data_IF_887130223986
#
_entry.id   IF_887130223986
#
_cell.length_a   1.000
_cell.length_b   1.000
_cell.length_c   1.000
_cell.angle_alpha   90.00
_cell.angle_beta   90.00
_cell.angle_gamma   90.00
#
_symmetry.space_group_name_H-M   'P 1'
#
loop_
_entity.id
_entity.type
_entity.pdbx_description
1 polymer ?
#
# COMPACT_ATOMS: atom_id res chain seq x y z
N UNK A 1 -1.88 6.77 -33.63
CA UNK A 1 -2.15 6.13 -32.66
C UNK A 1 -3.15 6.39 -32.11
N UNK A 2 -4.28 5.89 -31.71
CA UNK A 2 -5.76 5.89 -31.10
C UNK A 2 -5.48 7.09 -29.47
N UNK A 3 -6.13 8.08 -29.59
CA UNK A 3 -6.06 8.64 -28.25
C UNK A 3 -6.91 7.96 -27.21
N UNK A 4 -6.13 8.15 -26.12
CA UNK A 4 -6.33 7.38 -24.86
C UNK A 4 -7.07 8.46 -23.88
N UNK A 5 -8.32 7.98 -23.73
CA UNK A 5 -9.39 8.90 -22.82
C UNK A 5 -9.53 8.28 -21.19
N UNK A 6 -8.93 9.50 -20.85
CA UNK A 6 -8.86 8.94 -19.12
C UNK A 6 -9.85 9.94 -18.55
N UNK A 7 -10.65 9.08 -16.97
CA UNK A 7 -11.26 9.87 -15.77
C UNK A 7 -10.05 9.73 -14.92
N UNK A 8 -9.91 10.75 -13.81
CA UNK A 8 -9.18 10.98 -12.66
C UNK A 8 -10.50 11.39 -11.77
N UNK A 9 -9.93 10.35 -10.51
CA UNK A 9 -10.65 11.05 -9.02
C UNK A 9 -10.02 11.14 -8.23
N UNK A 10 -9.71 12.05 -7.99
CA UNK A 10 -8.83 12.42 -6.19
C UNK A 10 -7.66 12.93 -7.48
N UNK A 11 -7.20 14.80 -6.84
CA UNK A 11 -5.95 14.88 -6.68
C UNK A 11 -5.05 14.97 -5.75
N UNK A 12 -5.23 13.98 -4.97
CA UNK A 12 -4.46 14.16 -3.51
C UNK A 12 -2.77 14.44 -3.75
N UNK A 13 -1.72 14.23 -2.81
CA UNK A 13 -0.61 14.54 -2.49
C UNK A 13 -0.40 13.47 -3.55
N UNK A 14 -0.44 12.13 -3.50
CA UNK A 14 0.33 10.83 -4.26
C UNK A 14 -0.12 10.89 -5.32
N UNK A 15 -1.53 11.46 -5.85
CA UNK A 15 -1.20 11.89 -7.33
C UNK A 15 -0.84 12.94 -8.32
N UNK A 16 -0.63 13.66 -7.08
CA UNK A 16 -0.05 15.12 -7.71
C UNK A 16 1.42 14.70 -7.82
N UNK A 17 2.44 14.18 -7.00
CA UNK A 17 3.44 13.33 -7.13
C UNK A 17 3.76 12.34 -8.09
N UNK A 18 3.08 11.82 -8.09
CA UNK A 18 3.01 10.12 -8.97
C UNK A 18 2.54 9.90 -10.55
N UNK A 19 1.11 9.80 -10.05
CA UNK A 19 0.40 9.62 -11.68
C UNK A 19 0.19 10.77 -12.56
N UNK A 20 0.18 11.98 -11.69
CA UNK A 20 -0.09 12.90 -12.88
C UNK A 20 1.26 13.60 -13.54
N UNK A 21 2.57 13.54 -12.98
CA UNK A 21 3.75 13.47 -13.57
C UNK A 21 4.20 12.84 -14.37
N UNK A 22 3.68 11.61 -14.28
CA UNK A 22 3.78 9.98 -15.13
C UNK A 22 2.89 10.27 -16.23
N UNK A 23 1.42 10.55 -16.29
CA UNK A 23 0.77 11.55 -17.17
C UNK A 23 1.42 11.92 -18.21
N UNK A 24 1.80 13.19 -17.92
CA UNK A 24 2.43 14.22 -18.24
C UNK A 24 3.90 13.65 -19.37
N UNK A 25 4.72 12.66 -18.56
CA UNK A 25 5.90 12.34 -19.63
C UNK A 25 5.36 11.75 -20.52
N UNK A 26 4.31 10.82 -20.40
CA UNK A 26 4.01 9.96 -21.12
C UNK A 26 2.53 9.82 -22.50
N UNK A 27 2.74 11.69 -22.32
CA UNK A 27 1.09 11.93 -22.88
C UNK A 27 1.12 11.74 -24.45
N UNK A 28 2.39 12.03 -24.65
CA UNK A 28 2.61 12.27 -26.48
C UNK A 28 3.16 10.91 -26.49
N UNK A 29 3.68 9.87 -26.25
CA UNK A 29 3.74 8.90 -26.46
C UNK A 29 2.75 7.64 -26.84
N UNK A 30 1.41 8.14 -26.04
CA UNK A 30 0.09 7.26 -25.72
C UNK A 30 -0.81 7.96 -26.25
N UNK A 31 -0.65 9.74 -26.54
CA UNK A 31 -1.78 10.29 -26.86
C UNK A 31 -2.89 10.70 -25.87
N UNK A 32 -2.39 10.70 -24.55
CA UNK A 32 -3.31 10.78 -23.54
C UNK A 32 -4.05 11.82 -23.56
N UNK A 33 -5.25 11.49 -23.37
CA UNK A 33 -6.52 12.85 -22.79
C UNK A 33 -7.21 12.87 -21.85
N UNK A 34 -7.33 13.75 -20.58
CA UNK A 34 -7.70 13.59 -19.41
C UNK A 34 -8.95 14.42 -19.42
N UNK A 35 -10.01 13.46 -20.05
CA UNK A 35 -11.43 14.08 -20.00
C UNK A 35 -12.12 14.59 -18.89
N UNK A 36 -11.95 13.95 -17.63
CA UNK A 36 -12.49 14.54 -16.30
C UNK A 36 -11.46 14.19 -15.84
N UNK A 37 -11.21 15.32 -14.55
CA UNK A 37 -10.93 15.40 -13.13
C UNK A 37 -12.17 15.17 -11.97
N UNK A 38 -12.56 14.31 -11.55
CA UNK A 38 -13.43 14.42 -10.04
C UNK A 38 -12.94 14.69 -9.09
N UNK A 39 -13.28 15.60 -8.21
CA UNK A 39 -12.45 16.40 -6.77
C UNK A 39 -13.32 16.74 -5.71
N UNK A 40 -13.24 17.28 -4.62
CA UNK A 40 -14.39 17.83 -3.47
C UNK A 40 -13.95 19.45 -3.95
N UNK A 41 -14.76 19.58 -3.92
CA UNK A 41 -15.16 21.60 -3.71
C UNK A 41 -14.60 21.88 -2.57
N UNK A 42 -13.87 21.41 -1.54
CA UNK A 42 -12.61 22.07 -0.53
C UNK A 42 -11.46 22.38 -1.20
N UNK A 43 -11.19 21.18 -1.93
CA UNK A 43 -9.88 21.28 -2.78
C UNK A 43 -10.00 22.11 -4.27
N UNK A 44 -10.78 23.02 -4.88
CA UNK A 44 -10.83 23.28 -6.16
C UNK A 44 -9.69 24.43 -6.15
N UNK A 45 -8.82 25.79 -4.98
CA UNK A 45 -7.67 26.10 -4.95
C UNK A 45 -6.94 25.43 -5.11
N UNK A 46 -6.96 24.31 -4.59
CA UNK A 46 -5.30 23.49 -4.57
C UNK A 46 -5.26 22.78 -5.93
N UNK A 47 -6.50 22.25 -7.00
CA UNK A 47 -6.46 22.30 -7.66
C UNK A 47 -6.08 23.01 -9.14
N UNK A 48 -6.70 24.07 -8.61
CA UNK A 48 -6.57 25.35 -9.86
C UNK A 48 -5.12 25.75 -9.92
N UNK A 49 -4.25 26.10 -8.78
CA UNK A 49 -2.85 26.00 -8.26
C UNK A 49 -2.06 24.95 -9.04
N UNK A 50 -2.17 23.77 -8.85
CA UNK A 50 -1.74 22.93 -9.16
C UNK A 50 -1.84 22.55 -10.93
N UNK A 51 -2.96 22.54 -11.72
CA UNK A 51 -2.47 22.68 -13.12
C UNK A 51 -2.49 23.99 -13.22
N UNK A 52 -1.85 25.18 -12.93
CA UNK A 52 -1.43 26.08 -13.90
C UNK A 52 -0.08 25.56 -14.19
N UNK A 53 -0.03 25.91 -15.97
CA UNK A 53 1.03 25.75 -16.62
C UNK A 53 1.85 24.43 -16.73
N UNK A 54 0.56 23.53 -16.41
CA UNK A 54 1.16 22.16 -16.54
C UNK A 54 0.59 21.60 -18.25
N UNK A 55 1.00 20.74 -18.70
CA UNK A 55 1.01 20.10 -20.30
C UNK A 55 0.07 19.40 -20.43
N UNK A 56 -0.10 18.58 -19.25
CA UNK A 56 -1.63 17.94 -19.89
C UNK A 56 -2.73 18.50 -18.79
N UNK A 57 -4.14 18.97 -19.57
CA UNK A 57 -4.93 19.40 -18.92
C UNK A 57 -6.10 18.84 -18.65
N UNK A 58 -7.20 19.03 -17.62
CA UNK A 58 -8.30 18.17 -17.48
C UNK A 58 -9.03 18.45 -18.80
N UNK A 59 -10.26 18.19 -19.86
CA UNK A 59 -10.88 18.94 -20.27
C UNK A 59 -12.01 19.14 -19.95
N UNK A 60 -12.39 18.66 -18.58
CA UNK A 60 -13.55 18.80 -17.66
C UNK A 60 -13.18 19.01 -16.03
N UNK A 61 -13.31 19.46 -15.09
CA UNK A 61 -13.63 19.16 -13.64
C UNK A 61 -14.56 19.31 -13.21
N UNK A 62 -15.10 18.16 -12.29
CA UNK A 62 -15.99 18.17 -11.57
C UNK A 62 -16.00 18.32 -10.07
N UNK A 63 -16.28 19.45 -9.64
CA UNK A 63 -16.38 19.70 -7.90
C UNK A 63 -17.30 18.68 -7.39
N UNK A 64 -17.57 17.96 -6.39
CA UNK A 64 -18.38 17.78 -5.69
C UNK A 64 -18.64 18.27 -3.84
N UNK A 65 -19.61 18.85 -3.97
CA UNK A 65 -20.04 18.90 -2.15
C UNK A 65 -19.39 17.98 -1.65
N UNK A 66 -18.60 18.93 -0.06
CA UNK A 66 -18.71 17.72 0.73
C UNK A 66 -19.29 17.31 1.57
N UNK A 67 -19.90 16.33 1.50
CA UNK A 67 -20.46 15.52 2.30
C UNK A 67 -19.83 14.12 2.50
N UNK A 68 -21.12 13.26 3.69
CA UNK A 68 -19.97 11.95 3.82
C UNK A 68 -20.74 11.02 2.65
N UNK A 69 -21.64 11.25 1.82
CA UNK A 69 -21.89 10.77 0.42
C UNK A 69 -20.52 10.92 -0.82
N UNK A 70 -20.14 11.73 -0.60
CA UNK A 70 -19.02 12.50 -1.55
C UNK A 70 -18.06 11.60 -0.95
N UNK A 71 -17.81 11.59 0.31
CA UNK A 71 -16.37 11.07 1.06
C UNK A 71 -16.22 9.58 1.14
N UNK A 72 -17.39 8.50 1.80
CA UNK A 72 -17.57 7.70 2.20
C UNK A 72 -18.85 6.60 1.28
N UNK A 73 -19.16 7.20 0.22
CA UNK A 73 -20.02 6.50 0.06
C UNK A 73 -20.64 5.45 -0.17
N UNK A 74 -21.81 4.22 0.19
CA UNK A 74 -22.33 3.29 -0.24
C UNK A 74 -22.54 3.36 -1.76
N UNK A 75 -22.58 4.57 -2.13
CA UNK A 75 -23.12 4.82 -3.93
C UNK A 75 -22.83 6.17 -4.15
N UNK A 76 -22.35 6.20 -5.95
CA UNK A 76 -22.02 7.24 -6.31
C UNK A 76 -23.27 8.70 -5.90
N UNK A 77 -22.49 9.60 -5.67
CA UNK A 77 -23.47 10.91 -5.37
C UNK A 77 -24.18 11.30 -6.82
N UNK A 78 -25.52 11.68 -6.74
CA UNK A 78 -26.26 11.75 -8.24
C UNK A 78 -25.82 12.56 -8.89
N UNK A 79 -24.84 13.72 -8.74
CA UNK A 79 -24.17 14.59 -9.47
C UNK A 79 -22.87 13.65 -9.93
N UNK A 80 -21.98 13.14 -9.37
CA UNK A 80 -20.91 12.66 -9.99
C UNK A 80 -21.30 11.07 -10.83
N UNK A 81 -22.32 10.25 -10.82
CA UNK A 81 -23.43 9.40 -11.41
C UNK A 81 -23.47 9.96 -12.63
N UNK A 82 -24.86 11.18 -12.59
CA UNK A 82 -25.36 11.93 -13.81
C UNK A 82 -24.24 12.20 -15.24
N UNK A 83 -23.04 13.11 -14.57
CA UNK A 83 -22.42 13.50 -15.17
C UNK A 83 -21.37 12.18 -15.50
N UNK A 84 -20.59 11.19 -14.89
CA UNK A 84 -19.86 9.94 -15.21
C UNK A 84 -20.55 9.35 -16.61
N UNK A 85 -22.01 9.12 -16.84
CA UNK A 85 -22.95 8.50 -17.40
C UNK A 85 -23.52 9.14 -18.96
N UNK A 86 -22.95 10.45 -18.54
CA UNK A 86 -23.49 11.42 -19.51
C UNK A 86 -21.75 11.33 -20.23
N UNK A 87 -20.69 11.50 -19.81
CA UNK A 87 -19.45 11.33 -20.54
C UNK A 87 -19.36 10.26 -21.38
N UNK A 88 -19.48 9.23 -21.08
CA UNK A 88 -19.45 7.73 -21.32
C UNK A 88 -20.13 7.39 -22.65
N UNK A 89 -21.58 8.19 -22.82
CA UNK A 89 -22.45 8.38 -23.91
C UNK A 89 -21.84 8.91 -25.03
N UNK A 90 -20.69 10.05 -24.85
CA UNK A 90 -19.94 11.00 -25.79
C UNK A 90 -18.84 10.93 -26.40
N UNK A 91 -18.19 10.30 -25.18
CA UNK A 91 -16.57 10.00 -25.81
C UNK A 91 -16.35 8.50 -25.30
N UNK A 92 -15.58 7.67 -25.78
CA UNK A 92 -14.89 6.59 -25.64
C UNK A 92 -13.70 6.55 -24.73
N UNK A 93 -14.05 6.14 -23.47
CA UNK A 93 -13.35 6.20 -22.41
C UNK A 93 -12.24 4.81 -22.04
N UNK A 94 -11.17 4.84 -22.18
CA UNK A 94 -10.26 3.80 -22.06
C UNK A 94 -9.73 3.29 -20.55
N UNK A 95 -10.33 4.19 -19.60
CA UNK A 95 -9.62 4.17 -18.35
C UNK A 95 -10.12 4.81 -17.22
N UNK A 96 -10.34 4.75 -15.67
CA UNK A 96 -10.06 5.43 -14.70
C UNK A 96 -9.14 5.32 -14.16
N UNK A 97 -8.34 6.66 -13.25
CA UNK A 97 -7.56 6.46 -12.14
C UNK A 97 -8.35 6.51 -10.57
N UNK A 98 -7.86 5.91 -9.67
CA UNK A 98 -9.03 6.23 -8.33
C UNK A 98 -7.53 6.52 -7.46
N UNK A 99 -7.70 7.87 -6.83
CA UNK A 99 -6.64 8.24 -5.81
C UNK A 99 -6.92 8.58 -4.79
N UNK A 100 -8.43 8.12 -4.55
CA UNK A 100 -9.67 9.32 -3.47
C UNK A 100 -8.89 8.76 -2.00
N UNK A 101 -9.72 8.77 -0.97
CA UNK A 101 -9.29 8.08 0.04
C UNK A 101 -9.93 6.92 -0.09
N UNK A 102 -9.95 5.33 0.77
CA UNK A 102 -9.72 4.45 0.57
C UNK A 102 -11.21 3.81 1.14
N UNK A 103 -11.70 4.61 1.86
CA UNK A 103 -13.17 4.82 2.03
C UNK A 103 -14.29 4.90 0.23
N UNK A 104 -13.98 5.14 -0.08
CA UNK A 104 -14.53 6.06 -1.64
C UNK A 104 -14.17 5.37 -2.57
N UNK A 105 -13.11 4.33 -2.52
CA UNK A 105 -12.69 3.47 -4.07
C UNK A 105 -13.59 2.67 -4.62
N UNK A 106 -14.44 2.10 -3.59
CA UNK A 106 -15.16 1.11 -4.35
C UNK A 106 -16.21 1.45 -5.57
N UNK A 107 -16.87 2.37 -4.97
CA UNK A 107 -18.00 3.03 -6.13
C UNK A 107 -17.83 3.44 -7.12
N UNK A 108 -16.22 4.07 -7.34
CA UNK A 108 -15.58 5.07 -9.06
C UNK A 108 -15.59 2.96 -9.22
N UNK A 109 -14.97 2.17 -8.48
CA UNK A 109 -14.65 0.83 -9.20
C UNK A 109 -15.53 0.34 -9.80
N UNK A 110 -16.33 0.14 -9.11
CA UNK A 110 -17.95 -0.47 -9.36
C UNK A 110 -18.65 -0.09 -10.48
N UNK A 111 -18.64 1.28 -10.61
CA UNK A 111 -19.03 2.11 -11.43
C UNK A 111 -18.28 2.04 -13.07
N UNK A 112 -16.95 2.03 -12.71
CA UNK A 112 -16.49 1.49 -13.89
C UNK A 112 -16.37 0.55 -14.65
N UNK A 113 -16.24 -1.13 -13.44
CA UNK A 113 -16.43 -2.04 -13.84
C UNK A 113 -17.60 -2.19 -14.67
N UNK A 114 -18.25 -2.10 -14.63
CA UNK A 114 -20.31 -2.28 -15.16
C UNK A 114 -19.84 -1.29 -16.36
N UNK A 115 -19.41 -0.43 -16.91
CA UNK A 115 -19.41 -0.18 -18.08
C UNK A 115 -17.85 -0.20 -18.92
N UNK A 116 -17.45 -1.33 -18.44
CA UNK A 116 -15.79 -2.02 -19.13
C UNK A 116 -14.98 -1.00 -19.26
N UNK A 117 -15.02 -0.24 -18.17
CA UNK A 117 -13.89 0.83 -18.36
C UNK A 117 -12.70 0.21 -17.38
N UNK A 118 -11.64 0.09 -18.11
CA UNK A 118 -10.04 -0.37 -17.40
C UNK A 118 -10.65 0.61 -16.00
N UNK A 119 -9.46 0.00 -15.05
CA UNK A 119 -9.45 0.82 -13.77
C UNK A 119 -7.73 0.85 -12.91
N UNK A 120 -7.36 1.67 -12.81
CA UNK A 120 -5.79 1.90 -12.29
C UNK A 120 -6.51 2.47 -10.90
N UNK A 121 -6.30 2.03 -9.31
CA UNK A 121 -6.39 2.06 -8.16
C UNK A 121 -5.10 2.19 -7.47
N UNK A 122 -5.66 3.35 -6.42
CA UNK A 122 -4.16 3.24 -4.83
C UNK A 122 -4.68 1.89 -4.07
N UNK A 123 -3.78 1.09 -3.15
CA UNK A 123 -4.22 0.74 -2.18
C UNK A 123 -4.71 1.84 -1.33
N UNK A 124 -5.29 1.00 -0.18
CA UNK A 124 -5.98 -0.55 -0.32
C UNK A 124 -7.13 -0.78 -1.43
N UNK A 125 -7.49 -1.91 -1.36
CA UNK A 125 -8.72 -1.58 -2.46
C UNK A 125 -9.88 -1.59 -1.52
N UNK A 126 -10.03 -1.61 -0.73
CA UNK A 126 -11.32 -0.53 0.07
C UNK A 126 -10.47 -0.58 1.51
N UNK A 127 -11.45 0.44 2.39
CA UNK A 127 -10.98 0.27 3.75
C UNK A 127 -12.11 0.54 4.39
N UNK A 128 -13.01 -0.57 5.04
CA UNK A 128 -14.09 -0.18 5.57
C UNK A 128 -13.77 0.60 7.19
N UNK A 129 -15.21 1.26 7.70
CA UNK A 129 -14.75 2.04 8.81
C UNK A 129 -14.53 1.32 9.91
N UNK A 130 -13.52 1.46 11.08
CA UNK A 130 -13.55 0.33 12.16
C UNK A 130 -13.22 -1.13 12.29
N UNK A 131 -12.40 -1.60 11.24
CA UNK A 131 -11.91 -2.68 11.38
C UNK A 131 -11.15 -3.30 12.14
N UNK A 132 -10.68 -2.31 12.96
CA UNK A 132 -10.35 -3.06 13.99
C UNK A 132 -10.56 -3.20 15.44
N UNK A 133 -12.09 -2.76 15.35
CA UNK A 133 -13.07 -2.92 16.09
C UNK A 133 -14.47 -3.29 15.94
N UNK A 134 -14.58 -3.43 14.49
CA UNK A 134 -16.03 -4.43 13.99
C UNK A 134 -15.74 -5.25 13.41
N UNK A 135 -15.57 -6.27 13.63
CA UNK A 135 -15.74 -8.11 13.38
C UNK A 135 -16.43 -7.83 11.36
N UNK A 136 -18.09 -6.99 11.51
CA UNK A 136 -18.34 -7.44 10.14
C UNK A 136 -17.22 -6.30 9.08
N UNK A 137 -16.58 -5.09 9.57
CA UNK A 137 -16.10 -4.15 9.21
C UNK A 137 -14.71 -5.15 8.76
N UNK A 138 -14.18 -5.52 9.33
CA UNK A 138 -13.21 -6.48 9.18
C UNK A 138 -13.45 -7.67 7.98
N UNK A 139 -14.66 -8.29 8.01
CA UNK A 139 -15.19 -9.37 6.59
C UNK A 139 -15.27 -8.41 5.45
N UNK A 140 -16.02 -7.12 5.79
CA UNK A 140 -16.49 -6.28 4.57
C UNK A 140 -14.82 -6.15 3.64
N UNK A 141 -14.05 -6.13 4.23
CA UNK A 141 -12.65 -5.62 3.10
C UNK A 141 -12.59 -6.69 2.20
N UNK A 142 -12.52 -8.47 2.96
CA UNK A 142 -12.57 -9.45 1.58
C UNK A 142 -13.99 -9.55 0.74
N UNK A 143 -15.28 -9.23 1.47
CA UNK A 143 -16.38 -9.26 0.98
C UNK A 143 -16.31 -7.89 -0.21
N UNK A 144 -15.77 -6.64 -0.04
CA UNK A 144 -15.67 -5.77 -1.23
C UNK A 144 -14.59 -6.51 -2.37
N UNK A 145 -13.44 -6.67 -1.46
CA UNK A 145 -12.83 -7.72 -2.83
C UNK A 145 -13.38 -8.33 -3.52
N UNK A 146 -14.38 -9.30 -2.99
CA UNK A 146 -15.42 -10.43 -3.68
C UNK A 146 -16.51 -10.14 -4.94
N UNK A 147 -16.74 -8.73 -4.45
CA UNK A 147 -18.04 -8.04 -4.64
C UNK A 147 -17.17 -7.38 -6.51
N UNK A 148 -16.22 -6.59 -6.19
CA UNK A 148 -15.16 -6.45 -7.40
C UNK A 148 -14.90 -6.99 -8.45
N UNK A 149 -14.18 -8.54 -7.80
CA UNK A 149 -13.49 -9.51 -8.32
C UNK A 149 -14.72 -9.95 -9.27
N UNK A 150 -15.81 -10.11 -8.74
CA UNK A 150 -17.12 -11.02 -9.53
C UNK A 150 -17.64 -10.30 -10.45
N UNK A 151 -17.71 -8.70 -10.35
CA UNK A 151 -18.02 -7.56 -10.91
C UNK A 151 -17.15 -7.64 -12.54
N UNK A 152 -15.74 -7.62 -12.50
CA UNK A 152 -14.57 -7.56 -13.35
C UNK A 152 -14.76 -8.97 -14.14
N UNK A 153 -15.01 -10.49 -13.35
CA UNK A 153 -15.30 -11.11 -14.35
C UNK A 153 -16.63 -11.47 -15.17
N UNK A 154 -17.41 -10.43 -14.86
CA UNK A 154 -18.80 -10.88 -15.42
C UNK A 154 -18.24 -9.52 -16.57
N UNK A 155 -17.43 -8.84 -16.84
CA UNK A 155 -16.97 -7.88 -17.52
C UNK A 155 -15.77 -8.04 -18.33
N UNK A 156 -15.35 -6.87 -19.50
CA UNK A 156 -14.01 -7.12 -19.68
C UNK A 156 -13.18 -6.48 -19.48
N UNK A 157 -13.24 -5.36 -18.47
CA UNK A 157 -12.34 -4.35 -18.08
C UNK A 157 -11.15 -5.29 -17.04
N UNK A 158 -10.01 -4.42 -17.55
CA UNK A 158 -9.24 -4.97 -16.49
C UNK A 158 -9.13 -3.76 -15.50
N UNK A 159 -8.42 -4.71 -14.20
CA UNK A 159 -8.66 -3.54 -12.92
C UNK A 159 -7.29 -3.80 -12.15
N UNK A 160 -5.91 -2.75 -12.04
CA UNK A 160 -5.04 -2.81 -11.43
C UNK A 160 -5.06 -2.13 -10.26
N UNK A 161 -4.37 -2.85 -8.89
CA UNK A 161 -4.46 -2.58 -7.86
C UNK A 161 -2.16 -2.04 -7.54
N UNK A 162 -2.52 -0.65 -6.87
CA UNK A 162 -0.89 -0.09 -7.13
C UNK A 162 -0.56 -0.36 -6.32
N UNK A 163 -0.18 -1.87 -6.27
CA UNK A 163 1.06 -2.19 -4.72
C UNK A 163 2.85 -2.20 -5.68
N UNK A 164 2.88 -1.26 -5.39
CA UNK A 164 4.69 -0.87 -6.04
C UNK A 164 5.32 -2.11 -5.82
N UNK A 165 5.12 -3.45 -5.15
CA UNK A 165 6.47 -4.36 -4.83
C UNK A 165 5.86 -5.19 -5.65
N UNK A 166 4.75 -5.76 -6.67
CA UNK A 166 4.76 -6.62 -7.48
C UNK A 166 5.66 -6.17 -8.79
N UNK A 167 5.82 -4.94 -9.12
CA UNK A 167 6.52 -4.35 -10.62
C UNK A 167 7.72 -3.78 -9.58
N UNK A 168 8.36 -3.81 -8.46
CA UNK A 168 9.96 -3.30 -8.03
C UNK A 168 10.64 -4.21 -8.81
N UNK A 169 11.61 -3.98 -9.70
CA UNK A 169 12.69 -4.84 -10.07
C UNK A 169 13.43 -5.75 -9.24
N UNK A 170 13.52 -5.63 -8.26
CA UNK A 170 14.27 -6.46 -7.01
C UNK A 170 13.53 -7.02 -6.70
N UNK A 171 11.74 -7.44 -5.91
CA UNK A 171 11.28 -8.21 -5.98
C UNK A 171 10.53 -9.07 -7.15
N UNK A 172 10.58 -8.45 -8.55
CA UNK A 172 10.28 -9.31 -9.26
C UNK A 172 11.32 -10.59 -9.53
N UNK A 173 12.62 -10.03 -9.48
CA UNK A 173 13.97 -10.86 -9.78
C UNK A 173 13.71 -12.20 -8.66
N UNK A 174 13.02 -11.18 -7.05
CA UNK A 174 13.20 -12.52 -6.18
C UNK A 174 12.08 -13.72 -6.33
N UNK A 175 10.65 -12.90 -6.77
CA UNK A 175 10.14 -13.77 -7.58
C UNK A 175 9.81 -14.88 -8.40
N UNK A 176 11.06 -14.39 -9.85
CA UNK A 176 11.09 -15.32 -10.23
C UNK A 176 12.24 -16.47 -10.05
N UNK A 177 13.32 -16.11 -9.10
CA UNK A 177 14.23 -16.72 -8.98
C UNK A 177 13.26 -17.99 -7.71
N UNK A 178 12.46 -17.46 -6.82
CA UNK A 178 11.64 -18.54 -6.40
C UNK A 178 11.50 -19.70 -6.92
N UNK A 179 10.28 -19.08 -8.04
CA UNK A 179 9.70 -19.45 -9.12
C UNK A 179 10.20 -20.90 -9.75
N UNK A 180 11.42 -20.54 -10.16
CA UNK A 180 12.23 -21.49 -10.79
C UNK A 180 12.60 -22.27 -10.05
N UNK A 181 13.37 -21.98 -8.58
CA UNK A 181 14.05 -22.81 -7.72
C UNK A 181 12.61 -23.50 -7.20
N UNK A 182 11.52 -23.28 -7.12
CA UNK A 182 10.47 -24.29 -6.49
C UNK A 182 10.23 -25.44 -7.60
N UNK A 183 10.44 -24.78 -8.67
CA UNK A 183 9.81 -25.80 -10.14
C UNK A 183 10.87 -26.79 -10.43
N UNK A 184 12.49 -26.56 -10.42
CA UNK A 184 13.45 -27.07 -10.34
C UNK A 184 13.37 -28.11 -8.99
N UNK A 185 13.19 -28.02 -7.72
CA UNK A 185 13.93 -28.66 -6.67
C UNK A 185 12.34 -29.58 -5.79
N UNK A 186 11.28 -28.85 -6.23
CA UNK A 186 9.34 -29.01 -5.67
C UNK A 186 9.83 -28.99 -4.31
N UNK A 187 10.37 -28.05 -3.60
CA UNK A 187 10.62 -27.36 -2.12
C UNK A 187 9.60 -26.33 -2.61
N UNK A 188 8.97 -25.94 -1.10
CA UNK A 188 7.93 -24.82 -0.68
C UNK A 188 8.91 -23.65 -0.03
N UNK A 189 8.80 -22.62 -0.17
CA UNK A 189 9.15 -21.72 0.58
C UNK A 189 8.36 -21.74 2.02
N UNK A 190 9.62 -22.27 2.76
CA UNK A 190 8.86 -22.56 4.59
C UNK A 190 9.40 -21.31 5.41
N UNK A 191 9.31 -20.34 5.31
CA UNK A 191 9.39 -19.43 5.87
C UNK A 191 9.94 -17.96 4.94
N UNK A 192 8.61 -16.80 5.60
CA UNK A 192 8.64 -15.57 5.57
C UNK A 192 8.87 -14.28 6.75
N UNK A 193 9.93 -13.95 6.90
CA UNK A 193 9.82 -12.70 7.61
C UNK A 193 9.77 -11.35 6.97
N UNK A 194 9.27 -10.79 7.69
CA UNK A 194 8.81 -9.30 6.69
C UNK A 194 9.01 -8.24 8.12
N UNK A 195 9.69 -7.32 7.94
CA UNK A 195 10.01 -6.09 8.67
C UNK A 195 9.46 -4.64 8.10
N UNK A 196 9.10 -4.16 8.14
CA UNK A 196 8.93 -2.81 7.83
C UNK A 196 8.60 -1.54 8.90
N UNK A 197 9.46 -0.80 9.26
CA UNK A 197 9.34 0.12 10.12
C UNK A 197 9.81 1.56 9.19
N UNK A 198 8.93 3.02 9.75
CA UNK A 198 9.13 3.99 8.61
C UNK A 198 9.35 5.23 9.73
N UNK A 199 8.74 4.75 11.12
CA UNK A 199 9.05 6.29 12.12
C UNK A 199 8.44 7.46 12.28
N UNK A 200 7.31 7.25 11.21
CA UNK A 200 6.30 8.44 11.50
C UNK A 200 5.77 8.93 12.65
N UNK A 201 6.43 9.37 13.69
CA UNK A 201 6.46 9.65 14.92
C UNK A 201 5.09 10.95 14.76
N UNK A 202 4.14 10.38 15.37
CA UNK A 202 2.71 11.46 15.22
C UNK A 202 2.68 11.36 16.62
N UNK A 203 2.27 13.21 17.08
CA UNK A 203 2.06 14.05 18.06
C UNK A 203 0.52 13.63 18.47
N UNK A 204 0.10 14.27 19.97
CA UNK A 204 -1.07 13.84 20.37
C UNK A 204 -1.89 14.84 19.75
N UNK A 205 -2.23 16.14 19.37
CA UNK A 205 -2.58 16.30 18.51
C UNK A 205 -2.62 16.71 17.32
N UNK A 206 -2.36 15.84 16.18
CA UNK A 206 -1.90 15.16 14.94
C UNK A 206 -2.93 13.85 14.90
N UNK A 207 -3.48 13.39 15.66
CA UNK A 207 -4.12 12.64 15.56
C UNK A 207 -5.48 12.27 15.06
N UNK A 208 -6.10 13.40 14.61
CA UNK A 208 -7.18 13.49 14.38
C UNK A 208 -7.02 14.16 12.50
N UNK A 209 -6.63 14.23 11.99
CA UNK A 209 -5.55 14.57 10.80
C UNK A 209 -6.57 13.79 10.02
N UNK A 210 -6.77 13.81 8.52
CA UNK A 210 -7.60 13.33 7.34
C UNK A 210 -6.32 12.48 6.49
N UNK A 211 -5.21 12.76 6.63
CA UNK A 211 -4.70 12.43 6.06
C UNK A 211 -3.82 10.86 6.48
N UNK A 212 -3.62 9.43 5.80
CA UNK A 212 -3.52 8.65 6.99
C UNK A 212 -4.16 8.80 7.96
N UNK A 213 -5.23 8.54 8.24
CA UNK A 213 -6.16 8.77 9.32
C UNK A 213 -5.87 7.58 10.26
N UNK A 214 -6.17 7.52 12.00
CA UNK A 214 -6.18 6.87 12.64
C UNK A 214 -7.72 6.85 13.23
N UNK A 215 -8.24 8.00 13.32
CA UNK A 215 -9.65 8.03 14.16
C UNK A 215 -10.91 7.20 13.16
N UNK A 216 -10.65 6.50 12.05
CA UNK A 216 -11.46 5.76 11.77
C UNK A 216 -10.97 4.22 11.95
N UNK A 217 -10.52 3.83 12.58
CA UNK A 217 -10.26 2.46 12.84
C UNK A 217 -9.85 1.63 12.11
N UNK A 218 -8.72 1.85 11.47
CA UNK A 218 -7.51 1.52 10.61
C UNK A 218 -6.70 2.69 10.92
N UNK A 219 -5.14 1.86 10.98
CA UNK A 219 -3.93 2.13 10.85
C UNK A 219 -2.73 1.88 10.18
N UNK A 220 -1.40 1.42 10.74
CA UNK A 220 -0.73 0.89 9.56
C UNK A 220 -0.69 -0.16 9.15
N UNK A 221 -1.70 -0.99 9.07
CA UNK A 221 -2.17 -2.01 7.84
C UNK A 221 -2.86 -1.32 6.48
N UNK A 222 -3.54 -0.57 6.84
CA UNK A 222 -4.22 -0.47 5.89
C UNK A 222 -3.33 1.38 4.79
N UNK A 223 -2.44 1.62 5.57
CA UNK A 223 -1.54 2.59 5.19
C UNK A 223 -0.24 2.20 4.46
N UNK A 224 0.93 2.08 4.96
CA UNK A 224 1.99 1.67 5.02
C UNK A 224 2.05 0.18 4.50
N UNK A 225 1.44 -0.69 5.36
CA UNK A 225 1.13 -2.35 5.63
C UNK A 225 0.85 -3.15 4.78
N UNK A 226 -0.16 -2.81 4.14
CA UNK A 226 -0.46 -3.32 2.98
C UNK A 226 0.39 -3.95 2.25
N UNK A 227 0.87 -2.98 1.37
CA UNK A 227 2.38 -3.19 0.31
C UNK A 227 3.03 -4.45 0.44
N UNK A 228 3.32 -4.72 2.58
CA UNK A 228 4.06 -5.94 3.36
C UNK A 228 3.02 -7.43 3.33
N UNK A 229 2.19 -7.12 3.85
CA UNK A 229 0.52 -7.96 3.47
C UNK A 229 0.73 -8.11 1.81
N UNK A 230 0.49 -8.39 1.13
CA UNK A 230 0.31 -8.01 -0.19
C UNK A 230 2.14 -8.80 -0.40
N UNK A 231 3.06 -8.71 -0.15
CA UNK A 231 4.42 -8.85 -0.90
C UNK A 231 4.25 -10.21 0.17
N UNK A 232 3.95 -10.56 1.12
CA UNK A 232 4.10 -11.64 1.83
C UNK A 232 3.15 -12.77 1.10
N UNK A 233 1.82 -12.54 0.83
CA UNK A 233 0.70 -13.03 0.06
C UNK A 233 1.25 -13.72 -1.28
N UNK A 234 2.04 -12.51 -2.16
CA UNK A 234 2.87 -13.09 -3.28
C UNK A 234 3.92 -13.82 -3.08
N UNK A 235 4.69 -13.56 -2.17
CA UNK A 235 5.81 -14.44 -2.13
C UNK A 235 5.34 -15.63 -2.26
N UNK A 236 4.67 -15.76 -1.28
CA UNK A 236 4.72 -17.49 -0.76
C UNK A 236 3.07 -18.24 -1.65
N UNK A 237 2.66 -17.19 -2.69
CA UNK A 237 1.84 -18.02 -3.73
C UNK A 237 2.26 -18.75 -4.72
N UNK A 238 3.73 -18.78 -4.66
CA UNK A 238 4.62 -20.01 -5.65
C UNK A 238 4.62 -20.88 -4.95
N UNK A 239 4.45 -21.31 -4.12
CA UNK A 239 3.65 -22.32 -3.34
C UNK A 239 2.56 -23.27 -3.96
N UNK A 240 1.81 -22.34 -4.67
CA UNK A 240 0.85 -23.39 -5.37
C UNK A 240 0.89 -24.06 -6.57
N UNK A 241 2.18 -24.00 -7.23
CA UNK A 241 2.68 -24.47 -8.15
C UNK A 241 3.10 -26.05 -7.36
N UNK A 242 3.01 -26.38 -6.09
CA UNK A 242 3.24 -28.01 -5.61
C UNK A 242 2.13 -28.51 -5.12
N UNK A 243 1.03 -28.96 -6.18
CA UNK A 243 -0.28 -30.08 -5.50
C UNK A 243 -0.38 -30.39 -4.46
N UNK A 244 0.65 -31.35 -3.84
CA UNK A 244 0.94 -31.91 -2.86
C UNK A 244 0.78 -31.35 -1.87
N UNK A 245 1.37 -30.32 -1.44
CA UNK A 245 2.05 -29.54 -0.72
C UNK A 245 1.16 -28.24 -0.65
N UNK A 246 -0.06 -27.97 -1.74
CA UNK A 246 0.03 -26.99 -2.04
C UNK A 246 -1.13 -26.60 -0.20
N UNK A 247 -0.85 -25.06 0.63
CA UNK A 247 -1.87 -24.82 1.51
C UNK A 247 -3.31 -24.67 1.33
N UNK A 248 -3.85 -24.87 2.29
CA UNK A 248 -5.15 -25.20 2.27
C UNK A 248 -5.94 -24.28 3.37
N UNK A 249 -5.61 -24.35 4.50
CA UNK A 249 -5.78 -23.43 5.60
C UNK A 249 -4.77 -21.96 6.39
N UNK A 250 -5.00 -21.15 6.52
CA UNK A 250 -3.83 -20.39 7.55
C UNK A 250 -4.34 -20.57 8.80
N UNK A 251 -3.37 -20.60 9.95
CA UNK A 251 -3.96 -20.02 11.36
C UNK A 251 -2.93 -19.04 11.08
N UNK A 252 -3.43 -17.78 11.88
CA UNK A 252 -2.79 -16.55 12.14
C UNK A 252 -2.78 -16.03 14.19
N UNK A 253 -1.91 -14.88 14.11
CA UNK A 253 -2.38 -14.45 15.67
C UNK A 253 -1.89 -13.37 15.52
N UNK A 254 -2.59 -12.23 15.70
CA UNK A 254 -2.07 -10.92 15.58
C UNK A 254 -2.19 -9.86 16.99
N UNK A 255 -0.85 -9.38 17.11
CA UNK A 255 -0.63 -7.93 18.12
C UNK A 255 -0.75 -6.69 17.64
N UNK A 256 -1.15 -5.89 18.46
CA UNK A 256 -1.16 -4.48 17.86
C UNK A 256 -0.64 -3.52 19.19
N UNK A 257 0.04 -2.16 18.53
CA UNK A 257 -0.06 -1.37 19.13
C UNK A 257 -0.76 -0.26 19.09
N UNK A 258 -1.13 0.65 19.50
CA UNK A 258 -2.40 1.70 19.81
C UNK A 258 -1.97 3.08 19.80
N UNK A 259 -2.52 4.55 19.62
CA UNK A 259 -2.24 5.64 20.04
C UNK A 259 -2.13 5.85 21.81
N UNK A 260 -3.31 4.93 22.65
CA UNK A 260 -3.37 4.47 23.83
C UNK A 260 -2.08 4.47 24.34
N UNK A 261 -1.45 3.31 23.80
CA UNK A 261 -0.33 2.70 23.96
C UNK A 261 1.23 3.87 23.69
N UNK A 262 1.14 4.30 22.75
CA UNK A 262 1.66 5.95 22.29
C UNK A 262 1.66 6.60 23.88
N UNK A 263 0.87 6.79 24.21
CA UNK A 263 0.25 8.32 24.79
C UNK A 263 1.17 8.06 26.24
N UNK A 264 0.69 6.55 26.52
CA UNK A 264 1.58 5.63 28.05
C UNK A 264 2.92 5.58 27.96
N UNK A 265 3.52 5.41 26.21
CA UNK A 265 5.07 5.06 26.31
C UNK A 265 5.62 6.54 26.62
N UNK A 266 4.80 7.04 25.74
CA UNK A 266 5.89 8.87 25.72
C UNK A 266 4.89 9.68 26.45
N UNK A 267 5.25 9.92 27.75
CA UNK A 267 4.24 10.55 28.73
C UNK A 267 4.32 12.57 28.36
N UNK A 268 3.31 13.06 29.11
CA UNK A 268 3.62 14.47 29.42
C UNK A 268 4.85 15.14 29.64
N UNK A 269 5.35 14.32 31.04
CA UNK A 269 6.67 15.01 31.33
C UNK A 269 7.60 14.75 30.03
N UNK A 270 7.70 13.25 29.43
CA UNK A 270 8.61 13.28 28.23
C UNK A 270 8.71 14.46 27.01
N UNK A 271 7.76 14.53 26.57
CA UNK A 271 7.31 15.62 25.58
C UNK A 271 7.34 16.93 25.89
N UNK A 272 7.44 17.26 27.43
CA UNK A 272 7.50 18.48 27.21
C UNK A 272 8.99 18.85 28.04
N UNK A 273 9.98 17.93 27.97
CA UNK A 273 11.47 17.58 28.08
C UNK A 273 12.06 17.85 26.65
N UNK A 274 11.38 17.22 25.49
CA UNK A 274 11.48 17.48 24.02
C UNK A 274 11.54 18.67 23.49
N UNK A 275 9.93 19.01 23.96
CA UNK A 275 9.43 20.37 22.68
C UNK A 275 9.32 21.59 23.66
N UNK A 276 8.94 21.45 25.03
CA UNK A 276 8.86 22.62 25.90
C UNK A 276 7.62 23.99 25.25
N UNK A 277 6.64 22.83 25.00
CA UNK A 277 5.13 23.41 24.40
C UNK A 277 3.69 23.47 25.01
N UNK A 278 3.10 24.38 24.82
CA UNK A 278 1.83 24.59 26.63
C UNK A 278 0.80 23.43 25.47
N UNK A 279 0.62 23.31 24.31
CA UNK A 279 -0.18 22.23 23.62
C UNK A 279 -0.52 20.96 24.02
N UNK A 280 0.99 20.55 24.65
CA UNK A 280 1.47 19.27 25.09
C UNK A 280 0.67 19.35 26.53
N UNK A 281 0.54 20.24 27.53
CA UNK A 281 -0.32 19.76 28.62
C UNK A 281 -1.30 20.25 28.63
N UNK A 282 -2.30 20.88 27.24
CA UNK A 282 -3.45 21.64 26.76
C UNK A 282 -4.19 20.06 26.61
N UNK A 283 -3.28 19.03 25.66
CA UNK A 283 -3.93 18.04 25.25
C UNK A 283 -4.16 17.08 26.34
N UNK A 284 -3.15 16.80 27.25
CA UNK A 284 -3.33 15.86 28.56
C UNK A 284 -4.29 16.27 30.11
N UNK A 285 -4.53 17.59 29.81
CA UNK A 285 -5.60 18.03 30.55
C UNK A 285 -6.93 17.52 30.07
N UNK A 286 -6.72 17.63 28.72
CA UNK A 286 -8.21 16.86 27.99
C UNK A 286 -8.53 15.36 27.49
N UNK A 287 -7.27 14.70 27.70
CA UNK A 287 -7.30 13.64 26.90
C UNK A 287 -7.65 12.63 28.02
N UNK A 288 -8.84 11.95 27.51
CA UNK A 288 -9.92 10.92 27.50
C UNK A 288 -9.37 9.35 26.50
N UNK A 289 -8.83 8.11 27.40
CA UNK A 289 -8.26 7.19 26.60
C UNK A 289 -9.60 6.65 25.80
N UNK A 290 -10.60 6.49 26.61
CA UNK A 290 -12.07 5.89 25.79
C UNK A 290 -11.66 6.59 24.79
N UNK A 291 -11.85 7.66 24.06
CA UNK A 291 -12.16 8.49 22.84
C UNK A 291 -10.57 7.55 21.69
N UNK A 292 -9.78 7.24 22.28
CA UNK A 292 -8.86 6.38 21.20
C UNK A 292 -8.85 5.20 20.92
N UNK A 293 -10.19 4.16 21.75
CA UNK A 293 -10.22 2.87 21.56
C UNK A 293 -10.52 2.49 20.42
N UNK A 294 -11.07 3.45 19.66
CA UNK A 294 -11.52 3.03 18.49
C UNK A 294 -10.96 3.82 17.07
N UNK A 295 -9.92 3.67 17.81
CA UNK A 295 -8.52 4.74 16.62
C UNK A 295 -7.81 3.13 16.18
N UNK A 296 -7.43 3.16 15.06
CA UNK A 296 -6.87 2.21 14.19
C UNK A 296 -5.22 2.08 15.27
N UNK A 297 -4.45 1.20 14.28
CA UNK A 297 -3.35 0.47 15.22
C UNK A 297 -1.74 1.19 14.58
N UNK A 298 -1.18 2.03 15.25
CA UNK A 298 0.24 2.27 14.91
C UNK A 298 1.00 1.01 14.37
N UNK A 299 1.03 0.08 15.40
CA UNK A 299 2.22 -1.16 15.02
C UNK A 299 0.99 -2.51 14.56
N UNK A 300 1.51 -3.30 13.65
CA UNK A 300 1.05 -4.75 13.51
C UNK A 300 1.96 -5.75 13.40
N UNK A 301 1.88 -6.84 14.59
CA UNK A 301 2.61 -7.85 14.56
C UNK A 301 2.00 -9.26 14.02
N UNK A 302 1.89 -9.59 13.40
CA UNK A 302 1.11 -11.04 12.59
C UNK A 302 2.14 -12.10 12.51
N UNK A 303 2.13 -13.33 12.89
CA UNK A 303 2.15 -14.10 12.82
C UNK A 303 1.23 -15.49 12.14
N UNK A 304 1.49 -15.64 10.70
CA UNK A 304 0.86 -16.53 9.90
C UNK A 304 1.67 -18.09 9.92
N UNK A 305 0.89 -19.02 9.99
CA UNK A 305 0.94 -20.64 9.76
C UNK A 305 0.30 -20.67 7.83
N UNK A 306 0.85 -21.19 6.74
CA UNK A 306 0.01 -21.73 6.18
C UNK A 306 -0.23 -23.52 6.19
N UNK A 307 -0.91 -23.85 6.07
CA UNK A 307 -1.07 -25.39 6.44
C UNK A 307 -1.83 -26.01 5.24
N UNK A 308 -1.01 -27.49 5.36
CA UNK A 308 -2.28 -28.94 4.28
C UNK A 308 -2.25 -29.35 5.24
N UNK A 309 -3.86 -29.66 5.10
CA UNK A 309 -4.19 -30.23 6.42
C UNK A 309 -3.55 -29.89 7.96
N UNK A 310 -3.24 -31.05 8.77
CA UNK A 310 -2.36 -30.43 10.00
C UNK A 310 -0.80 -30.09 9.85
N UNK A 311 -0.35 -30.18 8.59
CA UNK A 311 0.89 -29.88 8.44
C UNK A 311 1.42 -28.38 8.11
N UNK A 312 2.31 -27.99 8.99
CA UNK A 312 2.29 -26.68 8.46
C UNK A 312 3.47 -26.80 6.93
N UNK A 313 3.58 -26.30 6.04
CA UNK A 313 4.02 -25.88 4.60
C UNK A 313 4.85 -24.46 4.69
N UNK A 314 4.24 -23.42 5.43
CA UNK A 314 5.08 -21.91 5.54
C UNK A 314 4.69 -21.63 6.88
N UNK A 315 5.62 -20.78 7.50
CA UNK A 315 5.34 -19.77 8.91
C UNK A 315 6.06 -18.35 7.86
N UNK A 316 4.59 -17.45 8.35
CA UNK A 316 5.37 -15.91 8.37
C UNK A 316 5.33 -15.20 9.44
N UNK A 317 6.13 -14.13 9.28
CA UNK A 317 6.12 -13.34 10.36
C UNK A 317 5.90 -11.57 9.52
N UNK A 318 5.36 -11.25 10.03
CA UNK A 318 4.82 -9.53 9.38
C UNK A 318 5.03 -8.66 10.35
N UNK A 319 5.80 -7.83 11.00
CA UNK A 319 6.13 -6.71 11.80
C UNK A 319 6.44 -5.04 11.17
N UNK A 320 4.86 -4.65 11.53
CA UNK A 320 4.48 -3.58 10.67
C UNK A 320 5.14 -2.37 11.92
N UNK A 321 5.87 -1.61 11.86
CA UNK A 321 6.02 -0.89 13.03
C UNK A 321 5.69 0.80 12.78
N UNK A 322 4.66 1.42 13.05
CA UNK A 322 5.22 2.91 12.85
C UNK A 322 6.24 3.67 14.16
N UNK A 323 5.95 3.07 15.27
CA UNK A 323 6.47 3.18 16.45
C UNK A 323 7.85 2.91 16.50
N UNK A 324 8.85 3.26 16.06
CA UNK A 324 10.05 2.82 15.14
C UNK A 324 10.84 4.27 15.03
N UNK A 325 11.89 4.16 14.79
CA UNK A 325 12.95 5.24 14.38
C UNK A 325 13.03 6.32 13.67
N UNK A 326 12.03 7.26 14.10
CA UNK A 326 12.27 9.16 13.35
C UNK A 326 13.43 9.77 13.36
N UNK A 327 13.62 10.65 12.51
CA UNK A 327 14.25 12.11 12.28
C UNK A 327 13.90 12.81 13.09
N UNK A 328 12.17 12.70 13.06
CA UNK A 328 11.61 14.20 13.83
C UNK A 328 12.03 14.99 14.77
N UNK A 329 11.95 15.56 15.24
CA UNK A 329 12.75 16.89 15.59
C UNK A 329 12.15 18.10 15.85
N UNK A 330 10.77 18.35 15.19
CA UNK A 330 10.12 18.98 15.47
C UNK A 330 8.60 19.37 15.79
N UNK A 331 7.89 20.25 16.30
CA UNK A 331 6.35 20.35 16.94
C UNK A 331 5.86 20.44 15.92
N UNK A 332 5.73 20.89 15.63
CA UNK A 332 3.78 20.79 14.22
C UNK A 332 4.96 20.38 13.28
N UNK A 333 3.78 19.64 12.34
CA UNK A 333 4.36 18.66 11.34
C UNK A 333 4.21 20.29 10.13
N UNK A 334 5.06 19.70 8.77
CA UNK A 334 5.02 20.72 7.44
C UNK A 334 3.50 21.07 6.93
N UNK A 335 3.15 21.85 5.90
CA UNK A 335 2.20 22.00 5.12
C UNK A 335 2.20 21.31 4.38
N UNK A 336 2.83 20.44 3.42
CA UNK A 336 3.19 18.91 3.15
C UNK A 336 3.10 17.83 4.20
N UNK A 337 2.20 17.10 4.66
CA UNK A 337 2.52 16.12 5.23
C UNK A 337 2.97 15.01 5.08
N UNK A 338 3.24 14.90 3.77
CA UNK A 338 3.67 13.63 2.81
C UNK A 338 5.30 13.26 2.92
N UNK A 339 6.10 14.09 2.98
CA UNK A 339 7.21 14.57 3.22
C UNK A 339 7.73 15.49 4.30
N UNK A 340 8.85 15.30 5.17
CA UNK A 340 9.45 16.22 5.87
C UNK A 340 8.72 16.11 7.53
N UNK A 341 8.30 15.06 7.73
CA UNK A 341 7.95 14.75 8.76
C UNK A 341 8.62 13.44 9.73
N UNK A 342 9.75 13.24 9.51
CA UNK A 342 10.96 12.42 9.95
C UNK A 342 10.68 11.32 9.65
N UNK A 343 9.59 10.77 8.69
CA UNK A 343 9.88 9.46 8.11
C UNK A 343 10.79 8.81 7.50
N UNK A 344 11.50 7.83 7.82
CA UNK A 344 12.61 6.93 7.25
C UNK A 344 12.50 5.23 7.13
N UNK A 345 12.62 4.60 6.06
CA UNK A 345 12.30 3.89 5.48
C UNK A 345 13.23 2.45 6.10
N UNK A 346 13.04 1.52 6.97
CA UNK A 346 13.44 0.70 7.48
C UNK A 346 12.87 -0.68 7.09
N UNK A 347 13.29 -1.33 6.22
CA UNK A 347 12.39 -2.60 5.79
C UNK A 347 13.49 -3.50 5.29
N UNK A 348 13.21 -4.66 5.81
CA UNK A 348 13.94 -5.95 5.33
C UNK A 348 13.10 -7.31 5.63
N UNK A 349 13.63 -8.05 4.51
CA UNK A 349 12.62 -9.29 4.06
C UNK A 349 13.17 -10.47 4.19
N UNK A 350 13.00 -11.77 4.67
CA UNK A 350 13.95 -12.94 5.27
C UNK A 350 13.20 -14.04 4.52
N UNK A 351 13.40 -14.97 3.44
CA UNK A 351 12.80 -15.62 2.35
C UNK A 351 13.83 -17.42 2.93
N UNK A 352 13.04 -18.26 3.34
CA UNK A 352 14.04 -19.55 4.00
C UNK A 352 12.95 -20.33 2.76
N UNK A 353 13.46 -21.15 1.72
CA UNK A 353 13.63 -22.26 1.13
C UNK A 353 14.24 -23.74 2.08
N UNK A 354 13.10 -24.23 3.08
CA UNK A 354 14.21 -25.16 3.46
C UNK A 354 15.52 -24.98 4.15
N UNK A 355 16.28 -25.98 4.04
CA UNK A 355 17.78 -26.31 4.31
C UNK A 355 18.38 -25.58 3.33
N UNK A 356 18.45 -25.29 1.86
CA UNK A 356 18.87 -24.85 0.76
C UNK A 356 19.02 -23.79 0.18
N UNK A 357 18.04 -22.71 0.40
CA UNK A 357 18.04 -21.33 0.31
C UNK A 357 17.57 -20.41 1.27
N UNK A 358 18.52 -19.24 1.35
CA UNK A 358 17.85 -18.18 1.69
C UNK A 358 18.01 -16.74 1.30
N UNK A 359 17.06 -16.26 1.07
CA UNK A 359 16.92 -14.79 0.63
C UNK A 359 16.73 -13.76 1.42
N UNK A 360 17.34 -12.55 1.45
CA UNK A 360 17.39 -11.53 2.46
C UNK A 360 17.43 -10.03 1.57
N UNK A 361 16.40 -9.30 1.87
CA UNK A 361 16.59 -8.05 1.50
C UNK A 361 16.39 -7.12 2.72
N UNK A 362 17.30 -5.77 1.97
CA UNK A 362 17.89 -4.85 2.95
C UNK A 362 17.34 -3.63 2.37
N UNK A 363 16.57 -2.50 2.89
CA UNK A 363 16.73 -1.52 2.54
C UNK A 363 16.20 -0.43 3.66
N UNK A 364 17.39 0.39 3.85
CA UNK A 364 17.58 1.29 5.23
C UNK A 364 17.89 3.13 4.61
N UNK A 365 17.45 3.57 5.30
CA UNK A 365 16.94 5.38 4.80
C UNK A 365 17.84 5.66 6.49
N UNK A 366 18.88 6.69 6.16
CA UNK A 366 19.28 7.23 7.48
C UNK A 366 18.47 9.23 7.80
N UNK A 367 18.25 9.37 6.25
CA UNK A 367 17.88 11.02 6.33
C UNK A 367 16.08 10.70 5.58
N UNK A 368 15.84 11.61 5.66
CA UNK A 368 14.28 12.16 4.85
C UNK A 368 14.89 12.06 3.03
N UNK A 369 13.63 11.47 2.36
CA UNK A 369 13.72 11.79 1.23
C UNK A 369 14.17 13.24 1.04
N UNK A 370 15.04 13.10 -0.24
CA UNK A 370 16.08 14.57 -0.87
C UNK A 370 16.86 15.06 -0.02
N UNK A 371 17.12 14.64 1.64
CA UNK A 371 18.14 15.13 2.21
C UNK A 371 19.53 14.16 2.04
N UNK A 372 19.59 13.27 1.41
CA UNK A 372 20.77 12.60 1.10
C UNK A 372 22.04 12.98 1.51
N UNK A 373 22.98 12.87 2.22
CA UNK A 373 23.91 12.80 2.76
C UNK A 373 24.98 11.69 1.97
N UNK A 374 24.65 10.68 1.51
CA UNK A 374 24.91 9.18 1.56
C UNK A 374 25.54 9.22 0.06
N UNK A 375 26.38 7.90 -0.79
CA UNK A 375 26.06 7.83 -2.48
C UNK A 375 25.14 6.77 -2.36
N UNK A 376 24.62 7.24 -3.60
CA UNK A 376 23.13 6.41 -4.15
C UNK A 376 23.19 4.56 -3.72
N UNK A 377 22.84 4.57 -3.45
CA UNK A 377 22.70 2.38 -3.41
C UNK A 377 23.35 2.34 -1.95
N UNK A 378 24.14 2.75 -1.12
CA UNK A 378 24.50 2.71 0.09
C UNK A 378 24.13 2.62 1.16
N UNK A 379 24.13 1.66 2.59
CA UNK A 379 23.47 1.53 3.73
C UNK A 379 23.13 3.30 3.92
N UNK A 380 21.69 3.22 4.52
CA UNK A 380 20.98 5.02 5.03
C UNK A 380 21.10 5.84 3.65
N UNK A 381 21.32 5.42 2.75
CA UNK A 381 21.22 6.00 1.18
C UNK A 381 19.80 6.03 0.71
N UNK A 382 18.69 6.56 0.35
CA UNK A 382 17.24 6.95 -0.44
C UNK A 382 17.04 5.31 -0.83
N UNK A 383 18.19 5.57 -1.87
CA UNK A 383 18.35 4.38 -2.61
C UNK A 383 18.67 2.63 -2.63
N UNK A 384 18.97 2.99 -1.12
CA UNK A 384 19.69 1.61 -0.29
C UNK A 384 18.76 0.37 -1.12
N UNK A 385 18.79 -0.70 -1.62
CA UNK A 385 18.22 -1.98 -1.92
C UNK A 385 19.24 -2.91 -2.27
N UNK A 386 19.52 -3.81 -1.24
CA UNK A 386 20.54 -4.82 -1.49
C UNK A 386 19.21 -6.50 -1.36
N UNK A 387 19.98 -7.41 -2.17
CA UNK A 387 19.67 -8.59 -2.28
C UNK A 387 20.72 -9.37 -1.81
N UNK A 388 20.59 -10.32 -0.82
CA UNK A 388 21.38 -11.15 -0.38
C UNK A 388 21.17 -12.57 -0.29
N UNK A 389 21.52 -13.75 -1.16
CA UNK A 389 21.32 -14.72 -1.88
C UNK A 389 22.39 -16.05 -1.28
N UNK A 390 21.96 -17.07 -0.25
CA UNK A 390 22.57 -18.36 0.70
C UNK A 390 22.24 -19.70 -0.09
N UNK A 391 22.79 -20.10 -0.57
CA UNK A 391 22.72 -21.40 -1.21
C UNK A 391 23.32 -22.49 -0.27
N UNK A 392 22.57 -23.57 -0.28
CA UNK A 392 23.86 -25.09 0.03
C UNK A 392 24.43 -25.41 -1.37
N UNK A 393 25.16 -24.91 -1.77
CA UNK A 393 26.04 -24.85 -2.79
C UNK A 393 26.23 -26.72 -3.01
N UNK A 394 26.46 -27.56 -1.97
CA UNK A 394 26.97 -28.56 -2.43
C UNK A 394 25.26 -29.85 -3.24
N UNK A 395 24.07 -29.27 -2.40
CA UNK A 395 22.95 -29.76 -3.22
C UNK A 395 22.34 -29.37 -4.27
N UNK A 396 22.45 -27.86 -4.29
CA UNK A 396 21.62 -27.21 -5.20
C UNK A 396 22.37 -26.19 -6.24
N UNK A 397 23.87 -26.54 -6.03
CA UNK A 397 24.69 -25.82 -7.12
C UNK A 397 24.54 -24.89 -6.74
N UNK A 398 25.53 -23.44 -7.60
CA UNK A 398 25.75 -22.51 -8.13
C UNK A 398 26.49 -21.47 -6.96
N UNK A 399 26.54 -20.37 -7.03
CA UNK A 399 27.28 -19.75 -5.77
C UNK A 399 27.00 -19.67 -4.05
N UNK A 400 27.49 -20.40 -3.43
CA UNK A 400 27.13 -20.68 -2.20
C UNK A 400 26.65 -18.97 -1.42
N UNK A 401 26.94 -17.62 -1.83
CA UNK A 401 26.94 -16.10 -1.91
C UNK A 401 26.38 -15.71 -3.51
N UNK A 402 25.64 -14.82 -3.07
CA UNK A 402 25.69 -13.59 -4.15
C UNK A 402 24.71 -12.40 -3.74
N UNK A 403 25.34 -11.57 -4.02
CA UNK A 403 24.74 -9.83 -3.45
C UNK A 403 24.46 -9.11 -4.39
N UNK A 404 23.66 -8.48 -5.00
CA UNK A 404 22.81 -7.59 -5.98
C UNK A 404 22.32 -6.38 -5.24
N UNK A 405 22.63 -5.34 -6.33
CA UNK A 405 22.59 -4.45 -5.43
C UNK A 405 21.75 -3.15 -6.38
N UNK A 406 20.00 -3.24 -6.16
CA UNK A 406 19.24 -2.91 -7.09
C UNK A 406 19.48 -1.31 -7.53
N UNK A 407 19.39 -0.87 -6.14
CA UNK A 407 18.55 0.74 -6.25
C UNK A 407 19.94 1.45 -6.67
N UNK A 408 21.05 1.08 -6.22
CA UNK A 408 22.04 2.17 -6.65
C UNK A 408 22.26 2.03 -8.29
N UNK A 409 22.13 0.80 -8.93
CA UNK A 409 22.10 0.36 -10.26
C UNK A 409 20.53 1.17 -10.71
N UNK A 410 19.66 1.25 -10.44
CA UNK A 410 18.47 1.70 -11.09
C UNK A 410 18.19 3.11 -10.78
N UNK A 411 19.30 3.80 -10.03
CA UNK A 411 19.54 5.35 -10.19
C UNK A 411 20.68 5.72 -11.45
N UNK A 412 21.57 5.40 -11.40
CA UNK A 412 22.48 5.20 -12.35
C UNK A 412 21.81 5.06 -13.56
N UNK A 413 21.05 4.09 -13.76
CA UNK A 413 20.61 3.59 -15.02
C UNK A 413 19.12 5.04 -15.39
N UNK A 414 19.29 5.61 -14.79
CA UNK A 414 17.94 6.57 -14.93
C UNK A 414 18.49 8.21 -14.07
N UNK A 415 19.87 8.48 -14.59
CA UNK A 415 20.58 9.96 -14.83
C UNK A 415 19.82 10.93 -15.60
N UNK A 416 19.35 10.14 -16.54
CA UNK A 416 18.93 11.10 -17.85
C UNK A 416 17.14 11.39 -17.66
N UNK A 417 16.55 10.43 -16.85
CA UNK A 417 15.53 10.39 -16.30
C UNK A 417 14.64 11.48 -15.66
N UNK A 418 14.27 12.65 -15.74
CA UNK A 418 14.20 13.52 -14.97
C UNK A 418 12.69 13.33 -14.03
N UNK A 419 11.98 12.58 -13.97
CA UNK A 419 11.13 11.83 -13.61
C UNK A 419 11.36 10.82 -13.14
N UNK A 420 12.80 10.57 -12.26
CA UNK A 420 12.86 9.47 -11.91
C UNK A 420 13.06 9.86 -10.18
N UNK A 421 12.28 9.46 -9.08
CA UNK A 421 12.17 9.53 -8.08
C UNK A 421 12.51 8.65 -6.82
N UNK A 422 13.10 7.79 -7.56
CA UNK A 422 13.33 6.16 -6.69
C UNK A 422 12.71 4.98 -7.25
N UNK A 423 13.22 4.10 -6.70
CA UNK A 423 13.09 2.48 -7.27
C UNK A 423 11.16 1.90 -7.06
N UNK A 424 11.22 2.70 -5.96
CA UNK A 424 9.49 2.46 -5.85
C UNK A 424 8.66 3.19 -6.55
N UNK A 425 9.14 4.20 -6.68
CA UNK A 425 8.25 5.19 -7.59
C UNK A 425 8.18 4.82 -9.37
N UNK A 426 9.37 4.33 -9.79
CA UNK A 426 9.48 3.75 -10.76
C UNK A 426 8.90 2.17 -11.26
N UNK A 427 8.23 1.48 -9.66
CA UNK A 427 7.43 0.58 -10.26
C UNK A 427 6.11 1.05 -9.67
N UNK A 428 5.88 2.05 -9.73
CA UNK A 428 4.47 2.64 -9.88
C UNK A 428 4.20 2.68 -11.45
N UNK A 429 5.26 3.09 -11.76
CA UNK A 429 5.39 4.27 -13.23
C UNK A 429 4.85 2.49 -14.36
N UNK A 430 5.32 1.36 -14.24
CA UNK A 430 5.18 0.42 -14.75
C UNK A 430 4.16 -0.09 -14.38
N UNK A 431 3.29 0.01 -13.25
CA UNK A 431 2.19 -0.63 -13.29
C UNK A 431 1.14 0.44 -13.87
N UNK A 432 1.67 1.69 -14.07
CA UNK A 432 0.59 2.82 -14.90
C UNK A 432 0.81 2.40 -16.67
N UNK A 433 1.86 2.19 -17.11
CA UNK A 433 2.08 1.75 -17.96
C UNK A 433 1.68 0.59 -18.84
N UNK A 434 1.52 -0.41 -17.43
CA UNK A 434 0.92 -1.61 -17.89
C UNK A 434 -0.76 -1.41 -17.85
N UNK A 435 -1.43 -0.81 -17.31
CA UNK A 435 -2.65 -0.36 -17.23
C UNK A 435 -2.80 0.33 -18.52
N UNK A 436 -1.81 1.43 -18.95
CA UNK A 436 -2.44 2.32 -20.31
C UNK A 436 -2.07 1.05 -21.40
N UNK A 437 -1.71 0.58 -21.57
CA UNK A 437 -1.03 -0.20 -22.40
C UNK A 437 -2.06 -1.84 -23.05
N UNK A 438 -3.17 -1.87 -21.50
CA UNK A 438 -3.55 -3.14 -21.64
C UNK A 438 -2.84 -4.39 -21.16
N UNK A 439 -1.89 -4.21 -20.87
CA UNK A 439 -0.71 -5.70 -20.37
C UNK A 439 -1.42 -6.85 -18.83
N UNK A 440 -1.08 -7.45 -19.51
CA UNK A 440 -1.27 -8.61 -18.27
C UNK A 440 -0.12 -8.40 -17.11
N UNK A 441 -0.78 -8.26 -15.67
CA UNK A 441 0.39 -7.78 -15.07
C UNK A 441 -0.19 -8.46 -13.58
N UNK A 442 0.99 -8.49 -12.85
CA UNK A 442 0.89 -9.34 -11.39
C UNK A 442 -0.39 -8.46 -10.30
N UNK A 443 -0.19 -7.18 -10.38
CA UNK A 443 -0.69 -5.83 -9.91
C UNK A 443 -2.42 -6.19 -10.29
N UNK A 444 -2.95 -6.85 -11.34
CA UNK A 444 -4.51 -6.86 -11.77
C UNK A 444 -5.20 -7.73 -10.46
N UNK A 445 -6.39 -7.46 -10.31
CA UNK A 445 -7.20 -7.15 -8.98
C UNK A 445 -7.42 -8.56 -8.71
N UNK A 446 -7.43 -9.20 -9.71
CA UNK A 446 -7.79 -10.94 -9.84
C UNK A 446 -6.52 -11.82 -8.69
N UNK A 447 -4.74 -10.89 -8.95
CA UNK A 447 -3.87 -11.39 -7.76
C UNK A 447 -3.93 -11.01 -6.43
N UNK A 448 -4.90 -10.45 -6.34
CA UNK A 448 -5.25 -9.48 -4.79
C UNK A 448 -5.66 -10.89 -3.65
N UNK A 449 -6.29 -11.82 -4.07
CA UNK A 449 -7.11 -12.67 -3.34
C UNK A 449 -7.15 -13.10 -1.91
N UNK A 450 -5.74 -13.64 -1.97
CA UNK A 450 -5.18 -14.28 -0.55
C UNK A 450 -4.96 -12.59 -0.31
N UNK A 451 -4.20 -11.35 -0.47
CA UNK A 451 -3.85 -10.52 0.06
C UNK A 451 -4.69 -9.86 0.95
N UNK A 452 -5.79 -9.50 0.11
CA UNK A 452 -7.54 -9.17 1.05
C UNK A 452 -7.94 -10.07 2.07
N UNK A 453 -8.21 -11.67 1.81
CA UNK A 453 -8.80 -12.68 2.38
C UNK A 453 -7.72 -12.41 3.62
N UNK A 454 -6.47 -12.52 3.78
CA UNK A 454 -5.46 -12.49 4.86
C UNK A 454 -5.82 -11.10 5.93
N UNK A 455 -5.67 -10.11 5.05
CA UNK A 455 -6.10 -8.83 5.58
C UNK A 455 -7.16 -8.37 6.45
N UNK A 456 -7.97 -8.94 5.99
CA UNK A 456 -9.76 -9.50 6.34
C UNK A 456 -9.27 -10.32 8.15
N UNK A 457 -8.70 -10.99 7.74
CA UNK A 457 -8.60 -11.93 8.95
C UNK A 457 -7.55 -11.05 10.30
N UNK A 458 -6.52 -10.42 10.11
CA UNK A 458 -5.90 -9.95 10.56
C UNK A 458 -6.35 -9.10 11.42
N UNK A 459 -7.52 -8.03 10.63
CA UNK A 459 -8.32 -7.31 11.44
C UNK A 459 -9.17 -8.12 12.44
N UNK A 460 -9.87 -8.98 11.56
CA UNK A 460 -11.09 -10.12 12.57
C UNK A 460 -10.01 -10.57 13.66
N UNK A 461 -8.84 -10.91 13.74
CA UNK A 461 -7.64 -11.38 14.86
C UNK A 461 -7.79 -10.28 16.36
N UNK A 462 -7.18 -8.83 15.30
CA UNK A 462 -6.99 -7.91 16.33
C UNK A 462 -8.58 -7.50 17.25
N UNK A 463 -9.79 -7.64 16.62
CA UNK A 463 -10.64 -6.92 16.83
C UNK A 463 -11.20 -8.31 17.93
N UNK A 464 -10.97 -9.77 18.01
CA UNK A 464 -11.30 -10.59 18.76
C UNK A 464 -10.15 -10.81 19.57
N UNK A 465 -8.72 -10.32 19.70
CA UNK A 465 -7.85 -10.27 20.65
C UNK A 465 -8.30 -8.87 21.73
N UNK A 466 -8.91 -8.01 21.47
CA UNK A 466 -9.62 -7.02 22.28
C UNK A 466 -10.71 -7.88 22.97
N UNK A 467 -11.64 -8.13 22.04
CA UNK A 467 -12.84 -8.60 22.64
C UNK A 467 -13.03 -9.64 23.49
N UNK A 468 -11.86 -10.79 23.12
CA UNK A 468 -11.74 -12.12 24.31
C UNK A 468 -10.63 -12.35 24.45
N UNK A 469 -9.42 -11.54 24.45
CA UNK A 469 -7.89 -11.88 24.81
C UNK A 469 -7.82 -13.17 24.05
N UNK A 470 -8.13 -13.34 23.02
CA UNK A 470 -7.31 -14.40 22.20
C UNK A 470 -7.72 -13.97 20.54
N UNK A 471 -6.57 -13.93 20.08
CA UNK A 471 -6.55 -13.14 18.45
C UNK A 471 -6.43 -14.58 17.77
N UNK A 472 -6.29 -15.67 17.98
CA UNK A 472 -6.11 -16.12 17.16
C UNK A 472 -6.67 -16.77 16.45
N UNK A 473 -6.81 -16.91 15.11
CA UNK A 473 -7.84 -17.42 13.82
C UNK A 473 -7.40 -18.60 13.20
N UNK A 474 -8.24 -19.25 12.43
CA UNK A 474 -7.99 -19.86 11.40
C UNK A 474 -9.06 -20.55 10.19
N UNK A 475 -8.28 -19.80 8.98
CA UNK A 475 -9.37 -20.05 7.87
C UNK A 475 -9.40 -20.37 7.02
N UNK A 476 -9.68 -21.02 5.46
CA UNK A 476 -9.66 -21.26 4.17
C UNK A 476 -9.08 -20.35 4.06
N UNK A 477 -8.32 -20.75 2.92
CA UNK A 477 -7.34 -19.84 1.76
C UNK A 477 -7.72 -20.14 0.18
#
# INVERSE_FOLDING_TARGET
>A
MNTKNYIFVGLGPHTKRIYYPFLEKHKDTYNICLKLLVELENQKQNVEKYLVGRSLQPERILYLPVSKESRMGDSLCELAKRELDALIKMECIDGIIISTEPKAHRIYAEWALRNNINVLMDKPITTPLYPSTDINAAKQIYGDYLDLEQLRRENNAKAYVVCQRRNHEGYVYIKDYLRKFISDFQIPVSFVDIYHADGAWSLPHEFMKENHPYKYGYGKLMHSGYHFVDLFSWLVDVNNQLDRIRPDFAKLHTARFTPNDLFNQIDERTLNKIYNNPKISEFYKTYNSQNYNYFGELDAYTFVQLMRGNNVITSGSINLQQNSFSRRGWFDLPEDTYKGNGRVRHERVNIQVSHFLNIQVHSYQSCEVGKEVAPAGVVGSEDHFDINIFRNKKVIGGDAFAKISVGGKMKKDSLEDRYYLGHNEKAREVTLLNFIEGKDDESELQYHDFTNNLLSNIYQSIERGQRMGNSQLTFKI
#
